data_IF_137176179441
#
_entry.id   IF_137176179441
#
_cell.length_a   1.000
_cell.length_b   1.000
_cell.length_c   1.000
_cell.angle_alpha   90.00
_cell.angle_beta   90.00
_cell.angle_gamma   90.00
#
_symmetry.space_group_name_H-M   'P 1'
#
loop_
_entity.id
_entity.type
_entity.pdbx_description
1 polymer ?
#
# COMPACT_ATOMS: atom_id res chain seq x y z
N UNK A 1 21.30 2.28 9.84
CA UNK A 1 20.33 2.50 8.87
C UNK A 1 20.46 4.40 8.19
N UNK A 2 20.68 4.13 7.27
CA UNK A 2 21.01 5.70 6.61
C UNK A 2 20.08 5.13 5.69
N UNK A 3 18.64 6.20 5.51
CA UNK A 3 17.82 6.54 4.75
C UNK A 3 18.03 6.95 3.11
N UNK A 4 17.83 6.58 1.70
CA UNK A 4 18.29 7.33 0.99
C UNK A 4 16.35 7.36 -0.01
N UNK A 5 16.76 8.33 -0.59
CA UNK A 5 15.86 8.81 -1.80
C UNK A 5 16.03 8.52 -3.29
N UNK A 6 15.57 7.27 -3.64
CA UNK A 6 15.81 6.99 -4.86
C UNK A 6 14.58 7.20 -6.15
N UNK A 7 15.13 6.64 -7.40
CA UNK A 7 14.58 6.58 -8.23
C UNK A 7 14.13 4.95 -8.26
N UNK A 8 12.69 4.57 -8.89
CA UNK A 8 12.76 3.21 -8.93
C UNK A 8 12.50 3.05 -10.90
N UNK A 9 12.79 1.79 -10.95
CA UNK A 9 12.17 1.76 -12.59
C UNK A 9 10.64 1.29 -12.31
N UNK A 10 9.50 1.95 -13.53
CA UNK A 10 8.03 1.23 -13.31
C UNK A 10 7.69 -0.23 -12.94
N UNK A 11 6.95 -0.13 -11.67
CA UNK A 11 6.47 -1.77 -11.74
C UNK A 11 4.85 -2.30 -11.57
N UNK A 12 4.94 -3.18 -12.07
CA UNK A 12 3.40 -3.70 -11.93
C UNK A 12 3.10 -4.62 -10.69
N UNK A 13 2.01 -4.04 -9.96
CA UNK A 13 1.57 -4.33 -9.36
C UNK A 13 0.48 -5.27 -9.26
N UNK A 14 0.47 -6.91 -8.41
CA UNK A 14 -1.23 -6.91 -8.44
C UNK A 14 -1.40 -7.01 -6.91
N UNK A 15 -2.37 -6.67 -6.19
CA UNK A 15 -2.86 -6.70 -4.84
C UNK A 15 -4.40 -6.51 -4.90
N UNK A 16 -4.97 -5.64 -3.64
CA UNK A 16 -5.98 -5.69 -3.27
C UNK A 16 -6.50 -4.19 -2.69
N UNK A 17 -7.23 -4.09 -2.82
CA UNK A 17 -7.70 -2.55 -2.04
C UNK A 17 -8.49 -2.42 -0.86
N UNK A 18 -8.37 -1.43 0.22
CA UNK A 18 -9.48 -0.95 1.03
C UNK A 18 -9.40 0.23 1.59
N UNK A 19 -10.45 1.14 1.29
CA UNK A 19 -10.51 2.50 1.66
C UNK A 19 -10.35 2.47 3.48
N UNK A 20 -9.73 3.28 3.50
CA UNK A 20 -9.30 3.69 4.70
C UNK A 20 -8.52 4.75 5.14
N UNK A 21 -8.63 5.26 6.56
CA UNK A 21 -7.75 6.81 7.08
C UNK A 21 -6.99 6.48 7.89
N UNK A 22 -5.95 7.11 8.06
CA UNK A 22 -4.93 7.05 8.96
C UNK A 22 -5.45 6.72 10.34
N UNK A 23 -6.45 7.42 11.26
CA UNK A 23 -7.31 7.41 12.22
C UNK A 23 -8.20 6.14 12.28
N UNK A 24 -8.29 5.31 11.11
CA UNK A 24 -9.40 4.28 11.09
C UNK A 24 -8.32 4.06 10.27
N UNK A 25 -6.88 2.79 10.49
CA UNK A 25 -6.27 2.24 9.55
C UNK A 25 -6.81 0.53 9.37
N UNK A 26 -6.38 0.18 8.64
CA UNK A 26 -7.24 -1.11 8.26
C UNK A 26 -5.87 -1.83 7.28
N UNK A 27 -4.88 -1.44 7.31
CA UNK A 27 -3.71 -1.98 6.95
C UNK A 27 -3.76 -3.99 7.14
N UNK A 28 -3.72 -4.21 9.00
CA UNK A 28 -4.04 -5.65 9.38
C UNK A 28 -5.14 -6.35 8.52
N UNK A 29 -6.41 -5.97 8.57
CA UNK A 29 -7.46 -6.19 8.03
C UNK A 29 -6.89 -6.87 6.33
N UNK A 30 -6.66 -5.54 5.63
CA UNK A 30 -5.96 -5.67 4.31
C UNK A 30 -4.79 -6.48 3.98
N UNK A 31 -3.92 -7.06 4.59
CA UNK A 31 -3.02 -7.66 4.67
C UNK A 31 -3.82 -9.36 4.83
N UNK A 32 -4.34 -9.59 6.00
CA UNK A 32 -5.29 -10.80 6.72
C UNK A 32 -5.68 -11.13 5.30
N UNK A 33 -6.82 -10.44 5.19
CA UNK A 33 -7.30 -11.09 3.82
C UNK A 33 -5.85 -11.41 2.32
N UNK A 34 -5.66 -10.83 2.13
CA UNK A 34 -4.47 -10.52 0.98
C UNK A 34 -3.56 -11.74 0.68
N UNK A 35 -2.67 -12.10 2.12
CA UNK A 35 -1.28 -12.97 2.18
C UNK A 35 -1.88 -14.58 1.36
N UNK A 36 -2.90 -15.16 2.12
CA UNK A 36 -3.80 -16.24 1.27
C UNK A 36 -3.80 -16.13 0.19
N UNK A 37 -4.00 -15.16 -0.67
CA UNK A 37 -4.34 -15.02 -2.37
C UNK A 37 -3.21 -14.79 -2.48
N UNK A 38 -2.00 -14.18 -2.45
CA UNK A 38 -0.98 -14.03 -2.80
C UNK A 38 -0.45 -15.34 -2.78
N UNK A 39 -0.31 -16.16 -2.19
CA UNK A 39 0.49 -17.94 -2.46
C UNK A 39 -0.88 -18.41 -3.81
N UNK A 40 -1.52 -17.91 -4.38
CA UNK A 40 -2.04 -18.09 -5.84
C UNK A 40 -1.81 -17.68 -6.71
N UNK A 41 -0.74 -16.50 -6.56
CA UNK A 41 -0.60 -15.53 -8.02
C UNK A 41 0.64 -16.57 -8.58
N UNK A 42 0.91 -16.53 -10.19
CA UNK A 42 1.73 -17.30 -11.04
C UNK A 42 2.60 -16.26 -11.03
N UNK A 43 3.93 -16.41 -11.43
CA UNK A 43 4.87 -15.41 -12.39
C UNK A 43 5.32 -14.22 -11.60
N UNK A 44 5.10 -14.13 -10.21
CA UNK A 44 5.87 -13.44 -9.29
C UNK A 44 7.24 -13.34 -9.43
N UNK A 45 7.63 -11.80 -9.76
CA UNK A 45 8.77 -11.84 -10.21
C UNK A 45 10.13 -11.20 -8.80
N UNK A 46 9.20 -11.62 -7.70
CA UNK A 46 9.40 -10.46 -6.65
C UNK A 46 8.57 -11.38 -5.51
N UNK A 47 9.41 -11.91 -4.27
CA UNK A 47 8.85 -11.62 -2.81
C UNK A 47 8.81 -10.58 -2.08
N UNK A 48 8.57 -9.41 -2.32
CA UNK A 48 8.35 -7.75 -1.99
C UNK A 48 7.32 -8.11 -1.45
N UNK A 49 6.81 -7.39 -0.38
CA UNK A 49 5.16 -6.83 -0.45
C UNK A 49 4.65 -5.27 -0.27
N UNK A 50 4.82 -4.67 -1.30
CA UNK A 50 4.20 -3.24 -1.06
C UNK A 50 3.11 -2.99 -0.31
N UNK A 51 2.51 -1.86 1.27
CA UNK A 51 2.04 -1.16 1.24
C UNK A 51 1.89 0.40 0.44
N UNK A 52 0.61 0.23 -0.54
CA UNK A 52 0.68 1.64 -1.14
C UNK A 52 -0.66 1.87 -0.67
N UNK A 53 -0.09 3.53 -0.74
CA UNK A 53 -1.22 4.38 -0.05
C UNK A 53 -1.04 5.58 -1.25
N UNK A 54 -2.54 5.75 -1.08
CA UNK A 54 -2.70 6.78 -2.65
C UNK A 54 -3.81 7.61 -1.81
N UNK A 55 -3.30 9.33 -1.93
CA UNK A 55 -3.54 10.12 -1.17
C UNK A 55 -4.44 11.18 -2.59
N UNK A 56 -5.30 11.87 -2.06
CA UNK A 56 -6.11 13.01 -2.88
C UNK A 56 -4.96 14.28 -3.68
N UNK A 57 -4.87 15.06 -4.29
CA UNK A 57 -4.32 16.40 -4.09
C UNK A 57 -3.86 17.05 -3.24
N UNK A 58 -5.20 17.00 -2.19
CA UNK A 58 -5.50 18.13 -1.55
C UNK A 58 -5.17 17.63 0.28
N UNK A 59 -4.56 16.57 0.03
CA UNK A 59 -4.40 15.57 1.57
C UNK A 59 -3.90 16.20 2.42
N UNK A 60 -2.65 16.74 2.17
CA UNK A 60 -1.45 17.25 3.04
C UNK A 60 -2.21 18.82 3.51
N UNK A 61 -3.17 19.41 2.66
CA UNK A 61 -3.58 20.87 2.62
C UNK A 61 -5.20 20.50 3.52
N UNK A 62 -4.58 21.22 4.86
CA UNK A 62 -5.53 20.71 6.25
C UNK A 62 -5.68 19.30 6.50
N UNK A 63 -4.96 18.76 6.81
CA UNK A 63 -4.80 17.51 7.43
C UNK A 63 -5.46 16.42 8.16
N UNK A 64 -5.97 16.42 7.83
CA UNK A 64 -7.37 15.00 8.78
C UNK A 64 -6.79 14.24 8.72
N UNK A 65 -6.61 13.27 9.61
CA UNK A 65 -6.32 12.05 9.50
C UNK A 65 -7.28 10.95 9.65
N UNK A 66 -8.62 11.58 9.38
CA UNK A 66 -9.74 10.43 9.55
C UNK A 66 -10.22 10.64 8.40
N UNK A 67 -9.71 11.67 7.02
CA UNK A 67 -10.07 11.57 5.75
C UNK A 67 -9.30 10.25 5.22
N UNK A 68 -10.00 9.99 4.36
CA UNK A 68 -9.55 8.57 3.44
C UNK A 68 -9.29 9.28 1.96
#
# INVERSE_FOLDING_TARGET
>A
MNPRIVELDPKLLVGMNLNMSLANNKTQELFSIFMPIRNTIQHATSTDVFEVMIYDQMHFQGFDPSKT
#
